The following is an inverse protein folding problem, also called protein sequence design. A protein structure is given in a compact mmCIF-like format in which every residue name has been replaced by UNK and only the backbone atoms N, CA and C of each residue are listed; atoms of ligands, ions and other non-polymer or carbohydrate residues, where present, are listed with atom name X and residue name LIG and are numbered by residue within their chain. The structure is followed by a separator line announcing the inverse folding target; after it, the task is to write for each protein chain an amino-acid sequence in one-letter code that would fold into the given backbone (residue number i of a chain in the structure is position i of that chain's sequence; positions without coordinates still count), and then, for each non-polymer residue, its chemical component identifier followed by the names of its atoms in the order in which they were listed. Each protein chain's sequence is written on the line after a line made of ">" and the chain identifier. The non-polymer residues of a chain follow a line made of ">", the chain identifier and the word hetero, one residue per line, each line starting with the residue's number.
data_IF_035830984549
#
_entry.id   IF_035830984549
#
_cell.length_a   1.000
_cell.length_b   1.000
_cell.length_c   1.000
_cell.angle_alpha   90.00
_cell.angle_beta   90.00
_cell.angle_gamma   90.00
#
_symmetry.space_group_name_H-M   'P 1'
#
loop_
_entity.id
_entity.type
_entity.pdbx_description
1 polymer ?
#
# COMPACT_ATOMS: atom_id res chain seq x y z
N UNK A 1 14.34 -1.40 -10.99
CA UNK A 1 15.33 -1.36 -10.15
C UNK A 1 15.10 -0.16 -9.21
N UNK A 2 15.77 -0.23 -8.28
CA UNK A 2 15.63 0.86 -6.84
C UNK A 2 16.55 1.84 -7.49
N UNK A 3 16.20 2.91 -7.27
CA UNK A 3 16.61 4.11 -7.88
C UNK A 3 18.45 4.30 -7.52
N UNK A 4 19.67 4.64 -8.11
CA UNK A 4 20.24 4.52 -7.70
C UNK A 4 20.98 5.74 -6.56
N UNK A 5 19.78 6.66 -6.28
CA UNK A 5 19.49 7.71 -5.41
C UNK A 5 19.30 7.64 -4.21
N UNK A 6 18.82 6.08 -3.54
CA UNK A 6 18.34 5.33 -2.06
C UNK A 6 19.39 6.09 -1.21
N UNK A 7 20.82 5.05 -1.79
CA UNK A 7 21.99 4.94 -1.28
C UNK A 7 22.63 6.63 -0.85
N UNK A 8 22.61 7.33 -1.63
CA UNK A 8 23.36 8.92 -1.41
C UNK A 8 22.70 9.70 -0.71
N UNK A 9 21.05 9.30 -1.00
CA UNK A 9 20.41 10.53 -0.75
C UNK A 9 19.14 10.59 1.03
N UNK A 10 18.67 9.11 0.73
CA UNK A 10 17.82 8.67 1.75
C UNK A 10 18.33 7.97 2.77
N UNK A 11 19.41 7.08 2.92
CA UNK A 11 20.48 6.96 3.97
C UNK A 11 20.85 7.78 5.09
N UNK A 12 21.47 8.78 4.55
CA UNK A 12 21.94 9.96 5.47
C UNK A 12 20.52 10.54 5.96
N UNK A 13 19.77 10.84 5.19
CA UNK A 13 18.36 11.31 5.77
C UNK A 13 17.34 10.96 6.52
N UNK A 14 17.69 9.23 6.86
CA UNK A 14 17.04 8.84 7.76
C UNK A 14 17.19 9.45 9.48
N UNK A 15 16.05 10.03 9.82
CA UNK A 15 16.02 10.35 11.32
C UNK A 15 15.03 8.91 12.03
N UNK A 16 15.40 8.82 13.27
CA UNK A 16 14.62 8.33 14.30
C UNK A 16 13.11 8.39 13.98
N UNK A 17 12.16 7.12 13.77
CA UNK A 17 10.93 7.25 13.79
C UNK A 17 9.96 7.79 15.48
N UNK A 18 9.04 8.60 15.19
CA UNK A 18 8.71 8.76 16.97
C UNK A 18 7.12 7.77 16.91
N UNK A 19 7.06 7.33 18.30
CA UNK A 19 5.96 6.17 18.03
C UNK A 19 5.00 6.10 17.29
N UNK A 20 4.82 4.73 16.74
CA UNK A 20 3.54 5.09 15.12
C UNK A 20 2.44 4.90 16.70
N UNK A 21 0.96 5.88 16.17
CA UNK A 21 -0.06 5.42 17.10
C UNK A 21 -1.12 4.39 16.62
N UNK A 22 -1.57 3.69 17.54
CA UNK A 22 -2.42 1.99 17.17
C UNK A 22 -1.32 1.19 17.94
N UNK A 23 -0.03 1.19 17.84
CA UNK A 23 0.39 -0.08 18.65
C UNK A 23 0.87 -0.71 17.80
N UNK A 24 0.42 -1.09 16.42
CA UNK A 24 1.07 -2.40 15.36
C UNK A 24 2.34 -2.35 15.38
N UNK A 25 2.92 -1.55 15.86
CA UNK A 25 4.58 -1.86 15.86
C UNK A 25 5.65 -1.98 17.40
N UNK A 26 6.19 -2.50 17.67
CA UNK A 26 6.92 -2.83 18.45
C UNK A 26 8.24 -1.79 18.79
N UNK A 27 8.02 -0.40 17.68
CA UNK A 27 8.90 0.66 18.20
C UNK A 27 8.93 0.89 19.54
N UNK A 28 8.14 0.68 20.46
CA UNK A 28 8.60 1.33 21.97
C UNK A 28 9.88 0.44 22.39
N UNK A 29 10.26 -0.57 21.70
CA UNK A 29 10.68 -1.44 22.81
C UNK A 29 12.31 -1.48 21.63
N UNK A 30 11.86 -1.17 20.23
CA UNK A 30 12.71 -1.43 18.94
C UNK A 30 12.92 -0.29 18.29
N UNK A 31 14.08 0.49 18.34
CA UNK A 31 14.12 1.88 17.22
C UNK A 31 13.97 1.77 16.19
N UNK A 32 13.17 2.36 15.43
CA UNK A 32 12.88 2.05 13.81
C UNK A 32 13.18 3.82 13.39
N UNK A 33 13.51 3.49 12.23
CA UNK A 33 14.15 4.96 11.30
C UNK A 33 12.70 5.33 10.37
N UNK A 34 13.01 6.59 9.78
CA UNK A 34 12.04 6.95 8.75
C UNK A 34 12.69 8.30 7.83
N UNK A 35 12.27 8.11 6.57
CA UNK A 35 12.85 9.01 5.53
C UNK A 35 11.02 10.07 5.27
N UNK A 36 11.93 11.23 5.92
CA UNK A 36 10.69 12.11 5.66
C UNK A 36 10.08 12.84 4.38
N UNK A 37 9.46 11.89 3.74
CA UNK A 37 9.31 12.68 2.11
C UNK A 37 8.75 13.78 1.78
N UNK A 38 8.41 14.70 2.86
CA UNK A 38 7.74 15.95 2.56
C UNK A 38 9.20 17.29 2.08
N UNK A 39 10.09 16.59 2.74
CA UNK A 39 11.59 16.86 2.35
C UNK A 39 12.15 17.05 0.87
N UNK A 40 11.27 15.73 0.16
CA UNK A 40 11.99 15.66 -1.26
C UNK A 40 10.62 15.77 -1.85
N UNK A 41 10.05 16.83 -2.00
CA UNK A 41 9.10 16.94 -2.67
C UNK A 41 8.55 16.29 -4.35
N UNK A 42 9.75 16.63 -4.95
CA UNK A 42 9.67 15.72 -6.67
C UNK A 42 9.49 14.56 -6.38
N UNK A 43 9.91 14.05 -5.95
CA UNK A 43 10.15 12.17 -5.75
C UNK A 43 8.99 11.77 -5.06
N UNK A 44 8.73 12.58 -3.84
CA UNK A 44 7.14 12.12 -3.06
C UNK A 44 5.85 12.58 -4.29
N UNK A 45 6.00 13.68 -5.48
CA UNK A 45 4.82 13.85 -6.18
C UNK A 45 5.08 12.63 -7.72
N UNK A 46 6.42 12.29 -7.99
CA UNK A 46 6.79 11.70 -9.22
C UNK A 46 6.03 9.59 -8.22
N UNK A 47 6.21 9.61 -7.19
CA UNK A 47 5.75 8.50 -6.54
C UNK A 47 4.51 8.00 -6.28
N UNK A 48 3.64 9.78 -5.93
CA UNK A 48 2.30 9.66 -6.02
C UNK A 48 1.34 9.48 -7.64
N UNK A 49 2.24 10.11 -8.44
CA UNK A 49 1.61 10.05 -9.76
C UNK A 49 1.62 8.84 -10.17
N UNK A 50 3.16 8.04 -10.48
CA UNK A 50 3.27 6.62 -10.97
C UNK A 50 2.47 5.23 -9.74
N UNK A 51 1.80 5.15 -8.82
CA UNK A 51 1.12 4.65 -7.91
C UNK A 51 -0.39 4.86 -8.07
N UNK A 52 -0.46 6.17 -8.73
CA UNK A 52 -2.04 6.52 -8.96
C UNK A 52 -1.81 5.50 -10.39
N UNK A 53 -1.42 5.74 -11.37
CA UNK A 53 -1.30 5.05 -12.33
C UNK A 53 -1.40 3.32 -12.67
N UNK A 54 -1.09 2.90 -11.62
CA UNK A 54 -0.70 1.19 -11.17
C UNK A 54 -1.82 1.06 -10.41
N UNK A 55 -2.24 1.44 -9.12
CA UNK A 55 -3.41 1.48 -8.76
C UNK A 55 -4.45 1.69 -9.15
N UNK A 56 -5.12 2.79 -10.04
CA UNK A 56 -6.46 2.78 -11.08
C UNK A 56 -5.95 1.65 -12.15
N UNK A 57 -4.97 1.49 -12.83
CA UNK A 57 -5.09 -0.03 -13.64
C UNK A 57 -5.75 -0.88 -12.65
N UNK A 58 -4.73 -1.39 -11.76
CA UNK A 58 -5.03 -2.55 -10.83
C UNK A 58 -6.38 -2.85 -10.47
N UNK A 59 -6.90 -1.37 -10.14
CA UNK A 59 -8.80 -1.45 -9.19
C UNK A 59 -9.47 -1.32 -10.53
N UNK A 60 -9.12 -0.98 -12.08
CA UNK A 60 -9.81 -0.43 -12.86
C UNK A 60 -10.73 0.26 -12.56
N UNK A 61 -10.76 1.59 -11.66
CA UNK A 61 -11.03 2.58 -10.93
C UNK A 61 -10.53 3.76 -10.91
N UNK A 62 -10.85 5.07 -10.96
CA UNK A 62 -10.16 6.12 -10.63
C UNK A 62 -10.34 6.22 -9.29
N UNK A 63 -9.22 6.48 -8.87
CA UNK A 63 -8.59 7.02 -7.66
C UNK A 63 -8.32 8.45 -7.21
N UNK A 64 -8.20 8.40 -5.85
CA UNK A 64 -7.78 10.25 -4.97
C UNK A 64 -6.92 9.60 -4.26
N UNK A 65 -5.33 9.85 -4.68
CA UNK A 65 -4.13 9.83 -3.93
C UNK A 65 -4.64 10.58 -1.97
N UNK A 66 -4.52 9.39 -0.64
CA UNK A 66 -5.09 10.08 0.23
C UNK A 66 -4.02 10.07 1.68
N UNK A 67 -2.79 9.38 1.18
CA UNK A 67 -1.60 9.36 1.85
C UNK A 67 -0.67 8.96 1.36
N UNK A 68 0.96 9.22 1.65
CA UNK A 68 2.17 8.65 1.57
C UNK A 68 2.64 8.84 2.61
N UNK A 69 2.74 7.30 2.81
CA UNK A 69 3.53 7.58 4.25
C UNK A 69 5.54 7.21 3.56
N UNK A 70 5.92 8.05 4.37
CA UNK A 70 7.47 8.20 4.01
C UNK A 70 8.53 6.84 4.43
N UNK A 71 9.60 6.73 3.72
CA UNK A 71 10.21 5.18 3.86
C UNK A 71 10.59 5.20 5.41
N UNK A 72 10.06 3.82 5.92
CA UNK A 72 10.13 3.00 7.18
C UNK A 72 10.88 2.22 6.86
N UNK A 73 12.65 2.00 7.96
CA UNK A 73 13.37 1.55 7.62
C UNK A 73 13.32 0.81 9.53
N UNK A 74 13.29 -0.18 9.13
CA UNK A 74 12.85 -1.37 10.54
C UNK A 74 14.38 -2.15 10.23
N UNK A 75 14.82 -2.28 11.81
CA UNK A 75 15.79 -2.89 12.70
C UNK A 75 15.78 -4.09 12.45
N UNK A 76 16.67 -5.03 12.94
CA UNK A 76 16.84 -6.54 13.45
C UNK A 76 15.70 -6.71 14.35
N UNK A 77 14.80 -7.30 14.35
CA UNK A 77 13.74 -7.65 15.72
C UNK A 77 12.60 -7.15 15.38
N UNK A 78 12.54 -6.54 14.66
CA UNK A 78 11.11 -5.29 14.44
C UNK A 78 10.14 -6.11 13.86
N UNK A 79 8.56 -5.80 14.28
CA UNK A 79 7.73 -6.36 13.93
C UNK A 79 6.76 -5.53 13.47
N UNK A 80 5.27 -6.21 13.00
CA UNK A 80 3.92 -5.18 12.66
C UNK A 80 2.93 -6.28 12.81
N UNK A 81 2.54 -6.09 13.32
CA UNK A 81 0.83 -7.08 14.20
C UNK A 81 0.35 -6.81 13.28
N UNK A 82 -0.49 -7.62 13.11
CA UNK A 82 -1.64 -7.51 12.23
C UNK A 82 -2.61 -6.91 12.12
N UNK A 83 -3.31 -5.83 11.26
CA UNK A 83 -3.68 -4.85 11.47
C UNK A 83 -4.74 -4.65 10.11
N UNK A 84 -5.81 -3.64 9.99
CA UNK A 84 -6.21 -3.10 8.72
C UNK A 84 -5.73 -1.73 8.65
N UNK A 85 -5.59 -1.01 7.49
CA UNK A 85 -5.61 0.05 7.43
C UNK A 85 -6.84 1.31 7.71
N UNK A 86 -6.87 2.17 7.97
CA UNK A 86 -7.70 3.25 7.72
C UNK A 86 -8.48 2.82 6.58
N UNK A 87 -9.99 2.23 6.89
CA UNK A 87 -10.81 2.15 5.64
C UNK A 87 -11.29 3.27 5.29
N UNK A 88 -11.55 4.59 5.81
CA UNK A 88 -12.26 5.55 5.63
C UNK A 88 -11.55 6.08 4.16
N UNK A 89 -10.15 6.20 4.43
CA UNK A 89 -9.08 6.72 3.34
C UNK A 89 -8.25 5.59 2.53
N UNK A 90 -7.72 4.59 3.01
CA UNK A 90 -6.45 3.93 2.51
C UNK A 90 -7.42 2.34 1.95
N UNK A 91 -8.22 2.23 0.88
CA UNK A 91 -8.81 1.32 0.52
C UNK A 91 -8.19 0.40 -0.70
N UNK A 92 -7.26 1.39 -1.70
CA UNK A 92 -6.07 0.77 -2.50
C UNK A 92 -4.88 1.43 -2.07
N UNK A 93 -3.85 0.15 -1.71
CA UNK A 93 -2.56 0.44 -1.49
C UNK A 93 -1.67 -0.34 -1.88
N UNK A 94 -0.40 0.39 -1.97
CA UNK A 94 0.59 -0.56 -1.97
C UNK A 94 2.04 -0.40 -1.21
N UNK A 95 2.75 -1.40 -1.25
CA UNK A 95 4.06 -1.03 -0.14
C UNK A 95 4.85 -1.54 -1.52
N UNK A 96 6.16 -0.84 -1.29
CA UNK A 96 7.10 -0.83 -2.30
C UNK A 96 8.60 -0.98 -1.44
N UNK A 97 8.78 -2.17 -2.10
CA UNK A 97 10.10 -2.05 -1.27
C UNK A 97 11.70 -1.36 -1.70
N UNK A 98 11.86 -1.19 -0.68
CA UNK A 98 13.20 0.16 -1.23
C UNK A 98 14.31 -0.47 -1.24
N UNK A 99 14.64 -1.46 0.13
CA UNK A 99 15.70 -2.24 0.34
C UNK A 99 15.70 -3.12 1.43
N UNK A 100 16.54 -4.24 1.43
CA UNK A 100 16.40 -4.79 2.47
C UNK A 100 18.15 -5.75 2.57
N UNK A 101 18.62 -5.38 3.79
CA UNK A 101 19.78 -6.30 4.01
C UNK A 101 19.72 -7.69 5.06
N UNK A 102 18.87 -8.63 4.86
CA UNK A 102 17.87 -10.07 5.55
C UNK A 102 18.95 -11.20 5.47
N UNK A 103 19.30 -11.64 6.85
CA UNK A 103 20.43 -13.19 6.12
C UNK A 103 19.91 -13.85 5.46
N UNK A 104 20.78 -15.05 5.52
CA UNK A 104 20.86 -15.71 3.76
C UNK A 104 19.30 -16.81 3.92
N UNK A 105 18.73 -17.16 5.33
CA UNK A 105 17.20 -17.58 5.31
C UNK A 105 16.25 -16.40 6.29
N UNK A 106 17.20 -15.15 6.04
CA UNK A 106 16.08 -13.99 6.95
C UNK A 106 14.61 -13.48 6.27
N UNK A 107 14.19 -14.15 5.44
CA UNK A 107 13.50 -13.56 4.47
C UNK A 107 11.81 -12.70 5.65
N UNK A 108 11.44 -11.85 5.35
CA UNK A 108 10.55 -10.69 6.06
C UNK A 108 9.31 -10.86 5.05
N UNK A 109 8.04 -11.45 5.15
CA UNK A 109 7.30 -12.05 4.62
C UNK A 109 5.85 -10.70 5.13
N UNK A 110 5.00 -10.12 3.90
CA UNK A 110 3.87 -9.72 3.94
C UNK A 110 2.37 -10.81 4.65
N UNK A 111 2.24 -10.75 5.70
CA UNK A 111 1.41 -12.38 5.80
C UNK A 111 -0.21 -11.64 5.90
N UNK A 112 -0.88 -12.29 4.86
CA UNK A 112 -2.23 -11.78 4.55
C UNK A 112 -3.55 -12.88 5.24
N UNK A 113 -4.26 -12.37 6.16
CA UNK A 113 -5.37 -13.74 6.31
C UNK A 113 -6.45 -13.85 5.29
N UNK A 114 -6.62 -14.98 4.34
CA UNK A 114 -7.21 -15.14 3.50
C UNK A 114 -8.47 -15.08 3.93
N UNK A 115 -9.71 -15.28 3.09
CA UNK A 115 -10.71 -15.48 3.79
C UNK A 115 -11.79 -16.50 3.69
N UNK A 116 -10.57 -17.69 3.82
CA UNK A 116 -11.09 -19.09 3.87
C UNK A 116 -10.25 -19.10 5.09
N UNK A 117 -9.94 -18.33 6.20
CA UNK A 117 -9.08 -18.07 7.34
C UNK A 117 -7.04 -18.45 7.16
N UNK A 118 -6.94 -18.85 6.20
CA UNK A 118 -5.20 -18.98 6.21
C UNK A 118 -4.53 -17.95 6.18
N UNK A 119 -3.46 -17.84 6.17
CA UNK A 119 -1.89 -17.30 6.05
C UNK A 119 -1.66 -17.50 4.86
N UNK A 120 -1.23 -16.06 4.15
CA UNK A 120 -0.83 -16.16 3.08
C UNK A 120 0.30 -15.52 3.29
N UNK A 121 1.65 -15.61 2.75
CA UNK A 121 3.11 -14.99 2.99
C UNK A 121 3.08 -14.41 1.76
N UNK A 122 3.81 -13.15 1.48
CA UNK A 122 4.44 -12.35 0.21
C UNK A 122 5.83 -12.04 0.56
N UNK A 123 6.62 -12.71 -0.28
CA UNK A 123 8.09 -12.39 -0.31
C UNK A 123 8.18 -11.25 -1.32
N UNK A 124 8.63 -10.17 -0.60
CA UNK A 124 9.27 -8.89 -1.57
C UNK A 124 10.67 -8.76 -1.81
N UNK A 125 11.09 -8.31 -3.04
CA UNK A 125 12.59 -7.96 -3.77
C UNK A 125 12.71 -6.56 -3.75
N UNK A 126 13.73 -6.04 -3.83
CA UNK A 126 14.22 -4.47 -4.40
C UNK A 126 13.42 -4.03 -5.03
N UNK A 127 12.83 -3.19 -5.19
CA UNK A 127 12.70 -2.53 -6.62
C UNK A 127 11.09 -3.13 -6.75
N UNK A 128 10.45 -4.49 -5.74
CA UNK A 128 9.09 -5.26 -5.80
C UNK A 128 8.66 -3.81 -5.04
N UNK A 129 7.03 -4.09 -5.30
CA UNK A 129 5.71 -3.85 -4.67
C UNK A 129 4.44 -4.65 -4.87
N UNK A 130 4.00 -4.99 -3.40
CA UNK A 130 2.62 -5.67 -3.47
C UNK A 130 1.57 -4.32 -3.30
N UNK A 131 0.51 -5.12 -4.11
CA UNK A 131 -0.69 -4.26 -3.86
C UNK A 131 -1.72 -5.15 -2.98
N UNK A 132 -2.89 -4.50 -2.48
CA UNK A 132 -3.01 -5.20 -1.89
C UNK A 132 -4.40 -3.97 -0.87
N UNK A 133 -5.63 -4.30 -0.50
CA UNK A 133 -6.90 -3.51 0.12
C UNK A 133 -6.71 -3.52 1.00
N UNK A 134 -5.96 -2.41 2.02
CA UNK A 134 -5.20 -2.10 2.71
C UNK A 134 -6.52 -1.88 4.06
N UNK A 135 -7.39 -0.98 3.81
CA UNK A 135 -8.54 -0.94 4.55
C UNK A 135 -9.52 -2.29 5.02
N UNK A 136 -9.64 -3.46 4.44
CA UNK A 136 -10.43 -4.63 4.45
C UNK A 136 -9.24 -5.62 4.63
N UNK A 137 -8.09 -6.02 3.78
CA UNK A 137 -7.32 -7.29 3.78
C UNK A 137 -6.59 -6.82 5.40
N UNK A 138 -7.07 -7.93 6.41
CA UNK A 138 -6.05 -7.76 7.29
C UNK A 138 -4.44 -8.79 6.77
N UNK A 139 -3.49 -7.47 7.27
CA UNK A 139 -2.43 -7.61 7.41
C UNK A 139 -1.20 -7.52 7.91
N UNK A 140 -0.13 -8.08 7.73
CA UNK A 140 1.14 -7.72 8.93
C UNK A 140 2.54 -8.54 8.42
N UNK A 141 3.45 -7.99 9.59
CA UNK A 141 4.93 -8.97 9.64
C UNK A 141 4.71 -9.10 10.68
N UNK A 142 4.00 -10.45 11.55
CA UNK A 142 4.43 -10.35 12.92
C UNK A 142 5.14 -11.17 13.41
N UNK A 143 6.39 -12.21 12.65
CA UNK A 143 7.57 -12.54 12.43
C UNK A 143 8.63 -11.77 12.53
N UNK A 144 9.59 -11.84 13.42
CA UNK A 144 10.80 -10.73 14.04
C UNK A 144 11.36 -10.95 12.56
N UNK A 145 11.76 -9.53 12.08
CA UNK A 145 12.94 -9.17 11.13
C UNK A 145 14.13 -10.29 11.76
N UNK A 146 14.72 -10.96 10.79
CA UNK A 146 16.16 -11.66 10.96
C UNK A 146 16.46 -10.99 9.70
N UNK A 147 17.52 -9.66 10.09
CA UNK A 147 18.38 -8.82 9.11
C UNK A 147 18.55 -7.44 9.82
N UNK A 148 19.92 -7.10 9.11
CA UNK A 148 20.08 -5.74 9.30
C UNK A 148 18.96 -4.66 9.32
N UNK A 149 18.34 -4.44 8.18
CA UNK A 149 17.35 -3.72 7.98
C UNK A 149 16.06 -3.98 6.47
N UNK A 150 15.35 -3.34 6.83
CA UNK A 150 14.19 -3.73 6.03
C UNK A 150 13.32 -2.53 5.56
N UNK A 151 13.31 -1.92 4.56
CA UNK A 151 12.67 -0.69 4.10
C UNK A 151 11.60 -0.39 3.07
N UNK A 152 10.51 -0.35 3.28
CA UNK A 152 9.56 -0.02 2.80
C UNK A 152 9.02 1.87 2.54
N UNK A 153 8.43 1.74 1.43
CA UNK A 153 7.55 3.03 1.21
C UNK A 153 6.13 2.42 0.97
N UNK A 154 5.68 3.23 1.62
CA UNK A 154 3.87 2.92 1.84
C UNK A 154 2.95 4.17 0.76
N UNK A 155 2.11 3.82 -0.20
CA UNK A 155 1.11 4.88 -0.66
C UNK A 155 -0.50 4.43 -0.98
N UNK A 156 -1.48 5.16 -0.82
CA UNK A 156 -2.61 5.03 -0.18
C UNK A 156 -3.68 5.56 -1.05
N UNK A 157 -4.71 5.54 -1.60
CA UNK A 157 -5.72 5.39 -2.37
C UNK A 157 -7.07 4.87 -1.93
N UNK A 158 -8.20 5.84 -2.31
CA UNK A 158 -9.42 5.65 -2.15
C UNK A 158 -10.37 6.01 -3.64
N UNK A 159 -11.43 5.05 -3.91
CA UNK A 159 -11.88 5.35 -5.01
C UNK A 159 -12.36 7.10 -5.28
N UNK A 160 -12.72 7.76 -5.88
CA UNK A 160 -13.45 9.13 -5.98
C UNK A 160 -14.76 9.01 -5.44
N UNK A 161 -15.93 8.10 -5.28
CA UNK A 161 -16.87 8.09 -5.13
C UNK A 161 -17.20 7.20 -3.74
N UNK A 162 -15.85 7.35 -2.94
CA UNK A 162 -15.81 6.56 -1.50
C UNK A 162 -16.18 7.61 -0.41
N UNK A 163 -17.16 6.92 -0.22
CA UNK A 163 -17.39 8.10 1.45
C UNK A 163 -17.64 7.34 2.65
N UNK A 164 -16.81 6.54 2.80
CA UNK A 164 -16.59 6.11 4.05
C UNK A 164 -18.08 4.72 4.32
N UNK A 165 -17.34 4.22 5.64
CA UNK A 165 -18.37 2.61 5.50
C UNK A 165 -19.59 2.88 6.08
N UNK A 166 -20.20 4.32 5.47
CA UNK A 166 -21.55 4.55 6.12
C UNK A 166 -22.01 3.61 4.72
N UNK A 167 -24.05 3.99 4.84
CA UNK A 167 -24.69 3.40 3.75
C UNK A 167 -25.01 4.45 2.54
N UNK A 168 -24.17 5.05 2.93
CA UNK A 168 -24.23 6.26 1.16
C UNK A 168 -22.77 5.20 0.25
N UNK A 169 -22.03 4.59 0.78
CA UNK A 169 -20.88 4.00 0.16
C UNK A 169 -22.20 3.15 -1.05
N UNK A 170 -20.77 3.28 -2.42
CA UNK A 170 -21.79 2.25 -3.28
C UNK A 170 -21.78 0.97 -2.50
N UNK A 171 -23.00 0.24 -3.25
CA UNK A 171 -22.55 -1.41 -2.88
C UNK A 171 -21.23 -2.06 -3.74
N UNK A 172 -20.58 -1.50 -4.17
CA UNK A 172 -19.68 -1.71 -5.01
C UNK A 172 -18.22 -2.05 -3.60
N UNK A 173 -18.73 -1.09 -2.61
CA UNK A 173 -17.90 -1.42 -1.46
C UNK A 173 -18.24 -1.24 -0.15
N UNK A 174 -19.43 -2.13 -0.30
CA UNK A 174 -19.69 -2.28 0.78
C UNK A 174 -18.89 -3.47 1.97
N UNK A 175 -18.15 -3.10 2.65
CA UNK A 175 -17.45 -3.99 3.75
C UNK A 175 -17.00 -4.98 3.40
N UNK A 176 -16.11 -5.56 4.04
CA UNK A 176 -16.22 -7.07 3.85
C UNK A 176 -17.18 -8.17 4.51
N UNK A 177 -17.61 -9.15 3.24
CA UNK A 177 -18.36 -9.77 3.72
C UNK A 177 -17.91 -11.49 4.17
N UNK A 178 -18.62 -11.96 5.26
CA UNK A 178 -17.58 -13.21 5.47
C UNK A 178 -17.38 -14.01 4.74
N UNK A 179 -17.86 -13.89 3.28
CA UNK A 179 -17.55 -15.03 2.28
C UNK A 179 -16.75 -14.49 0.87
N UNK A 180 -15.93 -13.27 1.26
CA UNK A 180 -15.51 -12.29 -0.11
C UNK A 180 -14.43 -12.99 -0.80
N UNK A 181 -15.01 -13.75 -1.89
CA UNK A 181 -14.71 -14.38 -3.06
C UNK A 181 -14.73 -13.02 -4.20
N UNK A 182 -14.54 -11.59 -4.02
CA UNK A 182 -14.78 -10.52 -5.09
C UNK A 182 -13.69 -9.47 -4.26
N UNK A 183 -12.89 -9.05 -4.93
CA UNK A 183 -11.84 -8.14 -5.05
C UNK A 183 -12.03 -6.86 -5.21
N UNK A 184 -11.76 -5.50 -5.01
CA UNK A 184 -11.64 -4.46 -5.65
C UNK A 184 -11.55 -4.44 -7.02
N UNK A 185 -10.35 -5.34 -7.35
CA UNK A 185 -9.85 -5.45 -8.53
C UNK A 185 -10.16 -6.62 -9.30
N UNK A 186 -11.91 -7.46 -8.45
CA UNK A 186 -12.17 -8.29 -9.90
C UNK A 186 -13.17 -8.00 -10.36
N UNK A 187 -14.04 -9.01 -11.59
CA UNK A 187 -14.04 -8.88 -12.79
C UNK A 187 -15.61 -8.16 -13.03
N UNK A 188 -15.93 -7.62 -13.82
CA UNK A 188 -14.97 -7.51 -15.42
C UNK A 188 -13.85 -6.73 -15.53
N UNK A 189 -12.66 -6.84 -14.91
CA UNK A 189 -11.65 -5.89 -15.16
C UNK A 189 -11.31 -5.96 -16.90
N UNK A 190 -11.77 -5.19 -17.15
CA UNK A 190 -10.85 -5.01 -18.78
C UNK A 190 -9.23 -4.30 -18.52
N UNK A 191 -8.42 -5.86 -18.46
CA UNK A 191 -6.91 -5.42 -18.14
C UNK A 191 -6.83 -4.42 -19.48
N UNK A 192 -6.29 -3.63 -19.11
CA UNK A 192 -5.38 -2.44 -20.36
C UNK A 192 -4.55 -2.35 -19.82
N UNK A 193 -3.25 -2.33 -20.57
CA UNK A 193 -1.57 -2.07 -20.09
C UNK A 193 -2.12 -0.76 -19.68
N UNK A 194 -0.59 -1.10 -18.38
CA UNK A 194 -0.90 0.06 -17.36
C UNK A 194 -0.12 1.11 -18.62
N UNK A 195 -0.58 2.04 -19.14
CA UNK A 195 -0.48 3.09 -19.68
C UNK A 195 -1.15 4.22 -19.83
N UNK A 196 -0.41 6.04 -20.02
CA UNK A 196 -1.01 6.91 -19.86
C UNK A 196 -2.25 7.08 -20.10
N UNK A 197 -2.47 6.30 -21.91
CA UNK A 197 -3.82 6.38 -22.39
C UNK A 197 -4.36 5.56 -21.51
N UNK A 198 -4.50 4.43 -20.63
CA UNK A 198 -5.26 3.64 -20.12
C UNK A 198 -6.03 4.37 -19.13
N UNK A 199 -4.93 4.81 -18.29
CA UNK A 199 -5.20 5.98 -16.97
C UNK A 199 -6.33 7.00 -17.43
N UNK A 200 -5.83 8.12 -18.48
CA UNK A 200 -6.90 8.54 -18.86
C UNK A 200 -8.50 8.01 -19.37
N UNK A 201 -8.46 7.35 -20.11
CA UNK A 201 -9.62 6.24 -20.36
C UNK A 201 -10.38 6.08 -19.37
N UNK A 202 -9.74 5.58 -18.85
CA UNK A 202 -10.73 5.07 -17.46
C UNK A 202 -11.32 6.48 -16.29
N UNK A 203 -10.34 7.45 -16.11
CA UNK A 203 -10.81 8.67 -15.88
C UNK A 203 -12.06 9.28 -16.72
N UNK A 204 -11.80 9.09 -17.99
CA UNK A 204 -13.02 10.02 -18.85
C UNK A 204 -14.42 9.24 -18.49
N UNK A 205 -14.33 7.59 -18.69
CA UNK A 205 -15.31 6.40 -18.39
C UNK A 205 -16.25 6.93 -17.18
N UNK A 206 -15.42 7.71 -15.85
CA UNK A 206 -15.88 7.69 -14.86
C UNK A 206 -16.07 8.95 -14.36
N UNK A 207 -15.70 9.77 -15.34
CA UNK A 207 -16.14 11.64 -15.22
C UNK A 207 -17.61 11.80 -15.43
N UNK A 208 -17.60 10.97 -16.66
CA UNK A 208 -19.28 11.35 -17.51
C UNK A 208 -19.96 10.69 -16.13
N UNK A 209 -21.25 11.49 -16.01
CA UNK A 209 -23.09 11.03 -16.18
C UNK A 209 -23.43 10.00 -16.63
N UNK A 210 -23.06 8.90 -15.81
CA UNK A 210 -24.25 7.89 -16.26
C UNK A 210 -25.60 8.57 -17.02
N UNK A 211 -25.78 8.52 -18.12
CA UNK A 211 -26.67 8.46 -18.87
C UNK A 211 -27.50 7.76 -18.47
N UNK A 212 -28.51 8.53 -17.33
CA UNK A 212 -29.88 7.57 -17.08
C UNK A 212 -30.63 6.82 -18.34
N UNK A 213 -29.91 5.80 -18.75
CA UNK A 213 -30.59 4.58 -19.43
C UNK A 213 -31.80 4.15 -18.62
N UNK A 214 -33.09 4.58 -19.09
CA UNK A 214 -34.57 4.71 -18.51
C UNK A 214 -35.22 3.01 -18.99
#
# INVERSE_FOLDING_TARGET
>A
EVPDWYDPVFVPSTIRHEPITGGYTNINTLSMRRVLLHHFPEQNQKLTDEMQDVLEWWTGMPLVHTSTYGVRVYSRGSMLVDHVDTAHTHLASAVIQIDQQVDHDGGWPLELLLANGTVAEVFVQRGQMILYEGGWLRHGRPMRLRGDSFSNVFVHFSPVDWTGNNRRSSKKYAGVPDDRLTSIADPPVHYYSCTAESSERLRRMYSEPRSQEL
#
